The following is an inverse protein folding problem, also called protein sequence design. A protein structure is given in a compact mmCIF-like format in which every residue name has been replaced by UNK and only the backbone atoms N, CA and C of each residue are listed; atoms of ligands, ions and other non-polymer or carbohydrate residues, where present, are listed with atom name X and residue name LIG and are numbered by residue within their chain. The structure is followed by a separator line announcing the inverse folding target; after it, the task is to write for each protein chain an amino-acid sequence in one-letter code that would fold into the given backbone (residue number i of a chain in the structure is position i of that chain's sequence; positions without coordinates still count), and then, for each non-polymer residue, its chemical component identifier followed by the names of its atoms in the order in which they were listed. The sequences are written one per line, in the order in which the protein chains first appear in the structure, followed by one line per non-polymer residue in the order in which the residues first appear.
data_IF_728793771752
#
_entry.id   IF_728793771752
#
_cell.length_a   1.000
_cell.length_b   1.000
_cell.length_c   1.000
_cell.angle_alpha   90.00
_cell.angle_beta   90.00
_cell.angle_gamma   90.00
#
_symmetry.space_group_name_H-M   'P 1'
#
loop_
_entity.id
_entity.type
_entity.pdbx_description
1 polymer ?
#
# COMPACT_ATOMS: atom_id res chain seq x y z
N UNK A 1 0.89 -7.57 -13.43
CA UNK A 1 0.12 -5.49 -12.77
C UNK A 1 -0.81 -5.86 -12.76
N UNK A 2 -2.37 -6.76 -13.06
CA UNK A 2 -3.35 -6.83 -12.05
C UNK A 2 -2.69 -7.15 -10.49
N UNK A 3 -2.30 -8.42 -10.30
CA UNK A 3 -1.97 -9.34 -8.97
C UNK A 3 -1.42 -8.10 -7.91
N UNK A 4 -0.45 -7.16 -8.89
CA UNK A 4 0.55 -6.27 -8.01
C UNK A 4 -0.79 -5.15 -7.20
N UNK A 5 -2.10 -4.80 -8.76
CA UNK A 5 -2.73 -3.36 -7.93
C UNK A 5 -3.83 -4.09 -7.17
N UNK A 6 -4.33 -5.45 -7.48
CA UNK A 6 -5.36 -6.45 -6.39
C UNK A 6 -4.54 -5.96 -4.74
N UNK A 7 -3.21 -6.40 -4.67
CA UNK A 7 -2.51 -6.61 -3.15
C UNK A 7 -2.30 -5.12 -2.68
N UNK A 8 -2.28 -3.67 -3.42
CA UNK A 8 -2.11 -2.60 -2.67
C UNK A 8 -3.73 -2.34 -2.69
N UNK A 9 -4.70 -2.26 -3.61
CA UNK A 9 -6.15 -1.92 -2.89
C UNK A 9 -6.94 -2.57 -1.92
N UNK A 10 -6.23 -3.89 -1.79
CA UNK A 10 -6.91 -4.78 -0.61
C UNK A 10 -6.36 -4.27 0.42
N UNK A 11 -4.84 -4.00 0.51
CA UNK A 11 -4.12 -3.83 1.60
C UNK A 11 -4.86 -1.93 2.23
N UNK A 12 -4.67 -1.06 0.96
CA UNK A 12 -5.36 0.02 1.23
C UNK A 12 -6.21 0.11 2.00
N UNK A 13 -7.14 -0.42 1.49
CA UNK A 13 -8.91 -0.65 1.58
C UNK A 13 -8.41 -1.24 3.33
N UNK A 14 -8.09 -2.29 3.98
CA UNK A 14 -7.57 -2.16 5.41
C UNK A 14 -7.12 -0.93 6.29
N UNK A 15 -6.30 -0.22 5.75
CA UNK A 15 -5.62 0.56 6.42
C UNK A 15 -6.84 1.58 6.75
N UNK A 16 -7.17 2.12 4.84
CA UNK A 16 -8.26 3.32 5.52
C UNK A 16 -9.85 2.53 6.69
N UNK A 17 -9.72 1.51 6.61
CA UNK A 17 -10.75 0.95 7.87
C UNK A 17 -10.48 1.35 8.93
N UNK A 18 -8.88 0.93 9.62
CA UNK A 18 -8.21 0.86 10.57
C UNK A 18 -8.19 2.40 11.02
N UNK A 19 -7.91 3.38 10.29
CA UNK A 19 -7.44 5.09 10.11
C UNK A 19 -9.00 5.92 10.39
N UNK A 20 -9.84 5.35 9.68
CA UNK A 20 -11.42 5.98 9.73
C UNK A 20 -12.52 5.08 10.39
N UNK A 21 -13.69 6.34 10.99
CA UNK A 21 -14.96 5.01 10.88
C UNK A 21 -15.91 5.83 9.73
N UNK A 22 -15.89 4.78 9.14
CA UNK A 22 -16.91 5.23 7.65
C UNK A 22 -18.47 4.96 8.49
N UNK A 23 -19.51 5.83 7.68
CA UNK A 23 -21.04 5.42 8.10
C UNK A 23 -21.63 4.32 7.31
N UNK A 24 -20.97 4.26 6.17
CA UNK A 24 -21.50 3.06 5.58
C UNK A 24 -20.40 2.42 4.69
N UNK A 25 -20.47 0.96 4.22
CA UNK A 25 -19.53 0.12 3.34
C UNK A 25 -19.38 1.23 1.89
N UNK A 26 -20.53 1.89 1.64
CA UNK A 26 -20.40 2.62 0.58
C UNK A 26 -19.48 3.50 0.43
N UNK A 27 -19.39 4.35 2.29
CA UNK A 27 -18.56 5.64 1.78
C UNK A 27 -17.37 5.16 1.99
N UNK A 28 -17.01 3.77 2.48
CA UNK A 28 -16.27 3.31 2.55
C UNK A 28 -14.84 3.11 1.41
N UNK A 29 -16.37 2.61 0.02
CA UNK A 29 -15.74 1.99 -0.80
C UNK A 29 -15.25 3.35 -1.96
N UNK A 30 -16.18 4.55 -1.53
CA UNK A 30 -15.48 5.38 -2.40
C UNK A 30 -14.48 5.87 -2.17
N UNK A 31 -13.88 5.60 -1.17
CA UNK A 31 -12.19 5.95 -1.31
C UNK A 31 -11.45 5.49 -2.35
N UNK A 32 -11.69 4.33 -2.44
CA UNK A 32 -10.91 3.97 -3.78
C UNK A 32 -11.19 4.77 -5.04
N UNK A 33 -11.75 5.18 -5.70
CA UNK A 33 -11.85 6.25 -6.88
C UNK A 33 -10.98 7.96 -6.20
N UNK A 34 -11.06 7.86 -4.81
CA UNK A 34 -10.66 8.94 -3.90
C UNK A 34 -9.09 8.67 -4.72
N UNK A 35 -8.65 7.76 -3.46
CA UNK A 35 -6.90 7.72 -3.74
C UNK A 35 -6.62 7.56 -4.93
N UNK A 36 -6.92 7.04 -6.22
CA UNK A 36 -6.41 6.79 -7.40
C UNK A 36 -6.70 8.34 -8.23
N UNK A 37 -7.43 8.82 -7.93
CA UNK A 37 -7.60 10.22 -8.45
C UNK A 37 -6.90 11.04 -7.31
N UNK A 38 -6.34 11.11 -6.26
CA UNK A 38 -5.52 11.93 -5.92
C UNK A 38 -3.97 11.27 -5.80
N UNK A 39 -3.44 10.19 -6.51
CA UNK A 39 -2.82 10.03 -6.77
C UNK A 39 -1.97 10.18 -8.00
N UNK A 40 -2.96 11.01 -8.93
CA UNK A 40 -2.78 11.38 -10.32
C UNK A 40 -2.58 10.10 -11.19
N UNK A 41 -3.15 9.08 -10.50
CA UNK A 41 -3.32 7.73 -11.61
C UNK A 41 -4.40 8.26 -13.04
N UNK A 42 -5.50 8.24 -12.47
CA UNK A 42 -6.66 8.39 -13.39
C UNK A 42 -7.60 9.12 -12.82
N UNK A 43 -8.54 9.81 -13.10
CA UNK A 43 -9.95 10.91 -13.00
C UNK A 43 -11.22 10.04 -13.18
N UNK A 44 -11.60 8.93 -11.78
CA UNK A 44 -12.40 8.25 -12.06
C UNK A 44 -14.03 9.12 -11.86
N UNK A 45 -14.78 8.37 -12.46
CA UNK A 45 -16.28 9.06 -12.22
C UNK A 45 -17.27 7.77 -12.22
N UNK A 46 -17.38 7.73 -10.99
CA UNK A 46 -18.78 6.41 -10.01
C UNK A 46 -20.10 6.65 -10.94
N UNK A 47 -20.88 5.83 -11.99
CA UNK A 47 -21.97 6.26 -12.98
C UNK A 47 -22.88 5.32 -12.03
N UNK A 48 -22.10 4.33 -11.48
CA UNK A 48 -23.43 3.44 -10.63
C UNK A 48 -22.73 2.62 -9.52
N UNK A 49 -23.35 2.01 -8.58
CA UNK A 49 -22.13 1.70 -7.64
C UNK A 49 -23.83 1.42 -6.38
N UNK A 50 -23.75 -0.24 -6.70
CA UNK A 50 -24.87 -0.72 -5.89
C UNK A 50 -24.14 -1.82 -5.04
N UNK A 51 -23.90 -1.62 -3.62
CA UNK A 51 -23.38 -2.02 -2.56
C UNK A 51 -24.27 -2.89 -1.56
N UNK A 52 -23.98 -4.00 -1.23
CA UNK A 52 -25.14 -4.24 -0.32
C UNK A 52 -24.14 -6.04 0.20
N UNK A 53 -23.16 -5.76 1.60
CA UNK A 53 -22.27 -6.58 1.76
C UNK A 53 -23.13 -8.08 2.66
N UNK A 54 -24.34 -7.52 2.93
CA UNK A 54 -24.99 -8.70 4.16
C UNK A 54 -25.49 -9.53 2.65
N UNK A 55 -26.37 -8.84 1.60
CA UNK A 55 -26.65 -9.68 0.65
C UNK A 55 -25.17 -10.52 -0.45
N UNK A 56 -24.09 -10.14 -0.41
CA UNK A 56 -23.74 -10.08 -1.15
C UNK A 56 -23.74 -9.70 -2.44
N UNK A 57 -24.28 -8.62 -2.74
CA UNK A 57 -24.47 -8.08 -3.72
C UNK A 57 -23.83 -6.51 -3.92
N UNK A 58 -22.96 -6.40 -5.51
CA UNK A 58 -21.82 -5.78 -5.80
C UNK A 58 -21.95 -5.64 -7.21
N UNK A 59 -22.65 -3.79 -7.82
CA UNK A 59 -22.73 -3.67 -9.20
C UNK A 59 -22.07 -2.11 -9.05
N UNK A 60 -20.85 -2.25 -9.85
CA UNK A 60 -20.20 -1.35 -10.52
C UNK A 60 -19.92 -0.65 -11.55
N UNK A 61 -20.14 0.67 -11.97
CA UNK A 61 -19.86 1.04 -13.30
C UNK A 61 -19.12 2.27 -13.27
N UNK A 62 -17.89 2.36 -13.15
CA UNK A 62 -17.00 3.38 -13.17
C UNK A 62 -16.39 3.98 -14.60
N UNK A 63 -16.27 5.23 -15.12
CA UNK A 63 -15.88 5.58 -16.25
C UNK A 63 -14.50 6.33 -15.92
N UNK A 64 -13.36 6.27 -16.47
CA UNK A 64 -11.99 6.64 -16.01
C UNK A 64 -11.28 7.29 -17.23
N UNK A 65 -11.12 8.96 -16.86
CA UNK A 65 -10.66 9.89 -17.72
C UNK A 65 -9.01 9.79 -17.35
N UNK A 66 -8.56 10.43 -18.56
CA UNK A 66 -7.17 10.41 -18.04
C UNK A 66 -6.01 9.49 -17.11
N UNK A 67 -6.37 7.81 -18.24
CA UNK A 67 -5.58 7.07 -17.37
C UNK A 67 -3.84 7.04 -17.92
N UNK A 68 -2.93 6.97 -16.22
CA UNK A 68 -2.12 7.14 -16.69
C UNK A 68 -1.25 6.35 -17.66
N UNK A 69 -1.86 4.89 -17.03
CA UNK A 69 -1.29 3.94 -17.84
C UNK A 69 -1.68 3.42 -18.81
N UNK A 70 -3.29 3.48 -19.47
CA UNK A 70 -3.29 3.67 -20.72
C UNK A 70 -2.45 4.99 -21.89
N UNK A 71 -2.35 6.24 -20.99
CA UNK A 71 -1.63 7.10 -21.56
C UNK A 71 -0.15 6.64 -21.94
N UNK A 72 0.30 5.58 -21.00
CA UNK A 72 1.51 5.83 -21.19
C UNK A 72 1.97 4.29 -22.03
N UNK A 73 0.79 3.13 -22.06
CA UNK A 73 0.82 2.53 -23.05
C UNK A 73 1.15 2.74 -24.90
N UNK A 74 0.09 3.54 -24.72
CA UNK A 74 -0.35 3.91 -26.09
C UNK A 74 1.29 5.14 -26.89
N UNK A 75 1.72 5.71 -25.92
CA UNK A 75 3.08 6.30 -26.06
C UNK A 75 3.92 5.28 -26.21
N UNK A 76 4.53 4.27 -25.91
CA UNK A 76 5.69 3.08 -25.79
C UNK A 76 5.17 1.76 -26.53
N UNK A 77 3.79 1.77 -26.88
CA UNK A 77 3.24 0.69 -27.81
C UNK A 77 2.13 1.07 -28.51
N UNK A 78 1.22 2.01 -28.21
CA UNK A 78 0.64 2.27 -30.05
C UNK A 78 -0.73 1.57 -29.11
N UNK A 79 -1.56 1.63 -30.07
CA UNK A 79 -3.43 0.78 -29.92
C UNK A 79 -2.60 -0.69 -30.10
N UNK A 80 -3.69 -1.13 -28.79
CA UNK A 80 -3.80 -2.41 -28.34
C UNK A 80 -5.61 -3.13 -28.95
N UNK A 81 -5.42 -4.41 -29.07
CA UNK A 81 -6.86 -4.96 -29.13
C UNK A 81 -7.38 -4.52 -27.50
N UNK A 82 -6.88 -5.23 -26.87
CA UNK A 82 -7.24 -5.06 -25.10
C UNK A 82 -7.20 -4.80 -24.71
N UNK A 83 -7.71 -3.99 -23.50
CA UNK A 83 -7.57 -3.53 -22.46
C UNK A 83 -6.40 -3.32 -21.30
N UNK A 84 -5.64 -2.05 -20.88
CA UNK A 84 -4.23 -1.97 -20.83
C UNK A 84 -4.12 -1.50 -19.70
N UNK A 85 -5.27 -1.15 -18.44
CA UNK A 85 -5.13 -0.46 -17.29
C UNK A 85 -5.52 -1.62 -16.04
N UNK A 86 -4.13 -2.24 -16.49
CA UNK A 86 -4.01 -3.86 -15.73
C UNK A 86 -4.04 -3.33 -13.89
N UNK A 87 -3.41 -1.92 -13.73
CA UNK A 87 -2.60 -2.30 -12.23
C UNK A 87 -4.19 -1.03 -11.58
N UNK A 88 -5.05 -0.69 -12.69
CA UNK A 88 -6.07 0.31 -12.28
C UNK A 88 -7.15 -0.60 -11.61
N UNK A 89 -7.33 -1.71 -12.73
CA UNK A 89 -8.58 -2.34 -12.29
C UNK A 89 -8.30 -3.61 -11.53
N UNK A 90 -7.12 -3.76 -11.37
CA UNK A 90 -6.03 -4.88 -10.06
C UNK A 90 -6.76 -4.13 -8.58
N UNK A 91 -6.06 -2.87 -8.77
CA UNK A 91 -6.62 -1.88 -7.39
C UNK A 91 -8.07 -2.02 -6.83
N UNK A 92 -8.87 -1.67 -8.19
CA UNK A 92 -10.12 -1.93 -7.36
C UNK A 92 -11.11 -2.75 -7.08
N UNK A 93 -10.41 -3.99 -8.01
CA UNK A 93 -10.80 -5.54 -7.60
C UNK A 93 -10.39 -5.75 -5.89
N UNK A 94 -8.81 -5.24 -5.78
CA UNK A 94 -8.63 -5.78 -4.47
C UNK A 94 -9.13 -4.78 -3.26
N UNK A 95 -9.37 -3.63 -3.62
CA UNK A 95 -10.14 -2.27 -2.85
C UNK A 95 -11.39 -3.19 -2.52
N UNK A 96 -12.71 -3.73 -3.75
CA UNK A 96 -13.66 -3.87 -3.44
C UNK A 96 -14.21 -5.24 -2.57
N UNK A 97 -12.71 -6.34 -2.65
CA UNK A 97 -13.02 -7.59 -2.24
C UNK A 97 -12.51 -7.29 -0.39
N UNK A 98 -12.09 -6.17 -0.56
CA UNK A 98 -11.40 -6.04 1.09
C UNK A 98 -12.82 -5.45 1.65
N UNK A 99 -13.79 -4.30 0.92
CA UNK A 99 -15.06 -3.91 1.63
C UNK A 99 -16.01 -4.96 1.67
N UNK A 100 -16.11 -5.66 0.47
CA UNK A 100 -17.38 -6.80 0.18
C UNK A 100 -17.06 -8.07 1.32
N UNK A 101 -15.59 -8.40 1.86
CA UNK A 101 -15.13 -9.61 2.15
C UNK A 101 -14.80 -10.61 1.52
N UNK A 102 -15.96 -10.52 0.30
CA UNK A 102 -16.02 -12.23 -0.74
C UNK A 102 -15.10 -11.16 -2.12
N UNK A 103 -14.62 -12.19 -2.91
CA UNK A 103 -14.18 -11.91 -4.36
C UNK A 103 -14.88 -11.11 -5.63
N UNK A 104 -14.49 -9.67 -5.84
CA UNK A 104 -15.17 -8.86 -6.38
C UNK A 104 -14.10 -8.50 -7.66
N UNK A 105 -13.93 -8.88 -8.93
CA UNK A 105 -13.30 -8.45 -9.75
C UNK A 105 -14.23 -7.12 -10.60
N UNK A 106 -12.94 -6.27 -10.96
CA UNK A 106 -13.57 -5.15 -11.52
C UNK A 106 -12.45 -5.61 -12.99
N UNK A 107 -13.67 -5.31 -14.35
CA UNK A 107 -13.08 -5.76 -15.88
C UNK A 107 -13.39 -4.62 -15.96
N UNK A 108 -12.32 -4.00 -17.26
CA UNK A 108 -12.22 -2.71 -18.19
C UNK A 108 -13.09 -3.34 -19.61
N UNK A 109 -13.82 -3.35 -19.77
CA UNK A 109 -14.50 -3.35 -20.90
C UNK A 109 -14.29 -2.14 -22.42
N UNK A 110 -13.82 -1.06 -21.56
CA UNK A 110 -13.52 0.24 -22.86
C UNK A 110 -12.05 0.59 -22.38
N UNK A 111 -11.41 1.14 -23.42
CA UNK A 111 -9.91 1.65 -23.39
C UNK A 111 -9.23 2.71 -24.11
N UNK A 112 -9.13 3.89 -23.77
CA UNK A 112 -8.38 4.07 -24.58
C UNK A 112 -7.51 3.73 -25.34
N UNK A 113 -6.43 3.12 -25.05
CA UNK A 113 -5.86 2.05 -25.92
C UNK A 113 -6.43 1.49 -26.57
N UNK A 114 -7.50 1.26 -26.78
CA UNK A 114 -8.14 0.64 -27.60
C UNK A 114 -8.96 1.45 -28.94
N UNK A 115 -8.82 2.80 -28.77
CA UNK A 115 -9.14 3.51 -29.25
C UNK A 115 -10.72 4.63 -28.86
N UNK A 116 -10.73 3.66 -27.74
CA UNK A 116 -11.76 4.37 -26.96
C UNK A 116 -12.20 6.12 -26.34
N UNK A 117 -12.81 6.86 -26.26
CA UNK A 117 -12.72 8.56 -25.94
C UNK A 117 -12.40 8.16 -24.69
N UNK A 118 -12.70 7.15 -23.41
CA UNK A 118 -12.57 7.17 -22.58
C UNK A 118 -12.01 5.61 -21.85
N UNK A 119 -11.73 5.00 -20.95
CA UNK A 119 -11.71 3.88 -19.73
C UNK A 119 -13.21 3.66 -19.59
N UNK A 120 -13.87 2.61 -19.36
CA UNK A 120 -14.77 2.20 -18.72
C UNK A 120 -14.79 0.97 -17.55
N UNK A 121 -14.90 0.76 -16.64
CA UNK A 121 -14.90 -0.46 -15.57
C UNK A 121 -16.22 -0.98 -15.31
N UNK A 122 -16.27 -2.07 -15.24
CA UNK A 122 -17.37 -2.92 -14.57
C UNK A 122 -16.93 -3.82 -13.58
N UNK A 123 -17.59 -3.75 -12.09
CA UNK A 123 -16.72 -4.40 -11.30
C UNK A 123 -18.52 -5.24 -10.41
N UNK A 124 -18.00 -6.69 -10.29
CA UNK A 124 -19.42 -7.61 -9.92
C UNK A 124 -18.55 -8.82 -8.99
N UNK A 125 -19.33 -9.43 -7.80
CA UNK A 125 -18.77 -10.21 -6.87
C UNK A 125 -18.43 -11.97 -8.25
N UNK A 126 -17.21 -12.73 -8.40
CA UNK A 126 -17.22 -13.49 -8.92
C UNK A 126 -18.27 -14.41 -9.18
N UNK A 127 -19.28 -14.75 -8.27
CA UNK A 127 -20.45 -15.15 -8.39
C UNK A 127 -21.07 -14.84 -9.38
N UNK A 128 -21.28 -13.29 -9.41
CA UNK A 128 -22.27 -12.51 -10.33
C UNK A 128 -21.62 -12.06 -12.11
N UNK A 129 -20.32 -12.48 -12.21
CA UNK A 129 -19.85 -13.12 -12.70
C UNK A 129 -20.19 -14.48 -14.07
N UNK A 130 -20.51 -15.14 -13.72
CA UNK A 130 -20.98 -16.47 -13.85
C UNK A 130 -19.85 -17.04 -14.10
N UNK A 131 -19.33 -17.45 -15.28
CA UNK A 131 -18.88 -18.16 -16.11
C UNK A 131 -17.41 -17.73 -16.32
N UNK A 132 -17.36 -16.48 -16.29
CA UNK A 132 -16.53 -15.60 -16.46
C UNK A 132 -15.30 -15.34 -14.87
N UNK A 133 -16.04 -15.52 -14.20
CA UNK A 133 -15.87 -15.20 -12.67
C UNK A 133 -14.67 -16.19 -12.08
N UNK A 134 -14.55 -17.21 -12.92
CA UNK A 134 -13.52 -18.47 -12.77
C UNK A 134 -12.23 -17.63 -13.73
N UNK A 135 -12.20 -17.82 -15.23
CA UNK A 135 -11.41 -17.15 -15.97
C UNK A 135 -10.78 -16.31 -15.26
N UNK A 136 -11.58 -15.11 -14.62
CA UNK A 136 -11.04 -13.60 -14.09
C UNK A 136 -10.26 -13.94 -13.19
N UNK A 137 -10.87 -14.88 -12.32
CA UNK A 137 -9.92 -15.31 -10.97
C UNK A 137 -8.90 -16.20 -11.21
N UNK A 138 -8.81 -17.23 -12.25
CA UNK A 138 -7.05 -16.93 -12.80
C UNK A 138 -6.27 -16.20 -12.99
N UNK A 139 -6.56 -14.93 -14.02
CA UNK A 139 -5.55 -14.50 -13.63
C UNK A 139 -4.83 -13.10 -12.59
N UNK A 140 -5.21 -13.53 -11.32
CA UNK A 140 -4.78 -13.21 -9.89
C UNK A 140 -4.71 -14.23 -9.02
N UNK A 141 -4.81 -15.18 -9.50
CA UNK A 141 -4.20 -16.54 -9.02
C UNK A 141 -2.68 -16.58 -9.44
N UNK A 142 -2.27 -16.32 -7.95
CA UNK A 142 -0.65 -16.52 -7.74
C UNK A 142 -0.10 -17.33 -8.37
N UNK A 143 1.65 -17.40 -9.48
CA UNK A 143 2.35 -18.98 -9.89
C UNK A 143 2.61 -19.17 -8.56
N UNK A 144 3.22 -20.53 -8.30
CA UNK A 144 3.68 -21.05 -6.95
C UNK A 144 4.87 -20.15 -6.61
N UNK A 145 5.86 -19.64 -7.66
CA UNK A 145 7.00 -18.59 -7.02
C UNK A 145 6.42 -17.30 -6.74
N UNK A 146 5.14 -17.40 -6.80
CA UNK A 146 4.89 -15.51 -6.23
C UNK A 146 4.94 -16.00 -4.71
N UNK A 147 3.83 -17.32 -4.54
CA UNK A 147 3.89 -17.41 -3.41
C UNK A 147 5.12 -17.35 -2.09
N UNK A 148 5.86 -18.34 -2.96
CA UNK A 148 7.46 -18.53 -2.54
C UNK A 148 7.93 -17.10 -2.20
N UNK A 149 8.34 -16.15 -2.74
CA UNK A 149 8.88 -15.16 -3.17
C UNK A 149 8.16 -14.20 -1.83
N UNK A 150 6.26 -13.95 -1.99
CA UNK A 150 5.55 -13.76 -0.69
C UNK A 150 6.86 -14.24 0.66
N UNK A 151 6.72 -15.51 0.69
CA UNK A 151 7.22 -16.33 2.08
C UNK A 151 8.85 -15.74 2.39
N UNK A 152 9.50 -15.66 1.44
CA UNK A 152 10.89 -15.15 1.95
C UNK A 152 11.02 -13.72 2.65
N UNK A 153 10.12 -12.89 1.71
CA UNK A 153 10.12 -11.79 2.16
C UNK A 153 9.51 -11.69 3.47
N UNK A 154 8.47 -12.32 4.15
CA UNK A 154 8.10 -12.49 5.15
C UNK A 154 9.43 -12.94 6.11
N UNK A 155 10.13 -14.37 5.79
CA UNK A 155 11.08 -14.13 6.46
C UNK A 155 12.43 -13.58 6.84
N UNK A 156 12.22 -12.99 5.55
CA UNK A 156 13.48 -11.79 5.52
C UNK A 156 13.10 -10.09 6.48
N UNK A 157 12.28 -10.05 6.26
CA UNK A 157 11.49 -9.24 7.68
C UNK A 157 11.43 -9.50 9.20
N UNK A 158 11.34 -10.66 9.55
CA UNK A 158 11.16 -11.06 10.93
C UNK A 158 13.49 -11.33 11.05
N UNK A 159 13.71 -12.13 10.09
CA UNK A 159 15.24 -11.77 10.29
C UNK A 159 15.87 -10.58 10.76
N UNK A 160 15.07 -9.78 10.04
CA UNK A 160 16.08 -8.08 9.97
C UNK A 160 15.44 -7.40 11.89
N UNK A 161 14.13 -7.81 11.34
CA UNK A 161 14.00 -7.36 13.32
C UNK A 161 14.09 -7.96 13.94
N UNK A 162 14.82 -8.89 14.11
CA UNK A 162 15.77 -9.90 14.81
C UNK A 162 17.25 -9.04 15.27
N UNK A 163 17.49 -8.73 13.46
CA UNK A 163 18.91 -8.52 14.22
C UNK A 163 18.53 -7.35 14.45
N UNK A 164 18.02 -6.42 14.45
CA UNK A 164 17.70 -4.78 15.07
C UNK A 164 17.53 -5.12 16.43
N UNK A 165 17.19 -6.01 17.20
CA UNK A 165 16.20 -6.17 18.36
C UNK A 165 17.94 -6.62 19.70
N UNK A 166 18.76 -7.43 18.67
CA UNK A 166 20.15 -8.21 19.12
C UNK A 166 20.99 -6.94 18.74
N UNK A 167 21.33 -6.01 17.78
CA UNK A 167 22.16 -4.49 17.59
C UNK A 167 21.89 -4.07 19.23
N UNK A 168 20.30 -3.68 19.34
CA UNK A 168 19.88 -3.07 20.56
C UNK A 168 20.18 -3.71 21.97
N UNK A 169 20.53 -4.83 21.81
CA UNK A 169 20.69 -5.74 23.05
C UNK A 169 22.57 -5.72 23.28
N UNK A 170 23.07 -6.10 22.04
CA UNK A 170 24.57 -5.20 22.08
C UNK A 170 24.90 -4.00 22.39
N UNK A 171 23.93 -3.02 22.28
CA UNK A 171 24.06 -1.76 22.33
C UNK A 171 24.33 -1.54 23.99
N UNK A 172 23.06 -1.69 24.62
CA UNK A 172 23.02 -1.80 25.93
C UNK A 172 23.94 -2.79 26.66
N UNK A 173 24.38 -4.30 26.04
CA UNK A 173 25.89 -4.53 27.20
C UNK A 173 27.01 -3.93 26.80
N UNK A 174 26.56 -3.34 25.83
CA UNK A 174 28.65 -2.84 25.31
C UNK A 174 28.64 -1.60 25.95
N UNK A 175 27.92 -0.95 27.17
CA UNK A 175 28.01 0.20 28.08
C UNK A 175 27.86 1.28 26.91
N UNK A 176 27.44 1.49 25.29
CA UNK A 176 27.68 2.53 24.42
C UNK A 176 26.69 3.50 25.43
N UNK A 177 26.94 4.54 26.11
CA UNK A 177 26.30 5.57 25.86
C UNK A 177 26.09 6.16 24.92
N UNK A 178 24.43 6.53 24.72
CA UNK A 178 23.86 7.09 23.27
C UNK A 178 24.92 8.28 23.30
N UNK A 179 25.88 8.51 23.23
CA UNK A 179 26.13 10.00 22.90
C UNK A 179 27.48 10.14 21.58
N UNK A 180 26.90 10.58 20.01
CA UNK A 180 27.63 11.08 18.90
C UNK A 180 29.52 10.46 18.89
N UNK A 181 30.17 9.32 19.05
CA UNK A 181 31.01 9.09 18.63
C UNK A 181 32.02 8.95 19.96
N UNK A 182 31.88 9.53 21.07
CA UNK A 182 32.51 9.58 22.38
C UNK A 182 32.71 8.34 23.18
N UNK A 183 33.62 7.54 23.01
CA UNK A 183 34.10 6.26 23.52
C UNK A 183 34.60 6.84 24.53
N UNK A 184 34.59 6.50 25.88
CA UNK A 184 35.72 6.59 26.92
C UNK A 184 35.38 5.07 27.80
N UNK A 185 36.40 5.30 28.64
CA UNK A 185 36.78 4.01 29.63
C UNK A 185 37.33 4.84 31.02
N UNK A 186 36.64 6.17 31.35
CA UNK A 186 37.31 6.65 32.40
C UNK A 186 35.90 7.50 32.93
N UNK A 187 36.06 6.80 34.47
CA UNK A 187 34.65 6.37 35.06
C UNK A 187 34.38 8.58 35.13
N UNK A 188 35.61 9.15 34.75
CA UNK A 188 34.97 10.59 35.14
C UNK A 188 34.21 11.16 33.97
N UNK A 189 34.96 10.51 33.02
CA UNK A 189 33.90 11.05 31.81
C UNK A 189 32.55 10.53 31.64
N UNK A 190 32.80 9.33 32.20
CA UNK A 190 31.12 8.48 32.02
C UNK A 190 30.12 9.71 32.66
N UNK A 191 30.30 10.44 34.14
CA UNK A 191 29.48 10.89 34.81
C UNK A 191 29.08 12.08 34.46
N UNK A 192 30.46 12.99 33.33
CA UNK A 192 30.21 13.80 32.41
C UNK A 192 29.08 13.90 31.72
N UNK A 193 29.05 12.68 30.65
CA UNK A 193 28.57 12.17 29.39
C UNK A 193 26.96 12.41 30.17
N UNK A 194 26.78 11.56 31.64
CA UNK A 194 25.63 10.99 31.99
C UNK A 194 25.14 12.72 32.00
N UNK A 195 25.60 13.71 32.70
CA UNK A 195 24.72 14.62 33.53
C UNK A 195 24.33 15.60 32.29
N UNK A 196 25.60 15.52 30.82
CA UNK A 196 25.23 15.96 29.68
C UNK A 196 23.62 15.63 29.53
N UNK A 197 23.89 13.77 28.91
CA UNK A 197 22.51 13.46 28.64
C UNK A 197 21.49 13.81 29.32
N UNK A 198 21.38 14.81 30.81
CA UNK A 198 20.07 14.84 31.76
C UNK A 198 20.29 16.53 31.27
N UNK A 199 20.91 17.29 30.96
CA UNK A 199 20.87 18.71 31.14
C UNK A 199 20.17 18.89 29.15
N UNK A 200 20.47 18.22 27.90
CA UNK A 200 20.01 17.72 27.24
C UNK A 200 18.91 17.61 27.11
N UNK A 201 18.26 17.13 27.99
CA UNK A 201 16.52 17.52 27.86
C UNK A 201 15.78 18.50 28.34
N UNK A 202 16.27 19.24 28.79
CA UNK A 202 15.66 20.61 29.06
C UNK A 202 16.20 22.03 28.09
N UNK A 203 15.47 22.69 28.06
CA UNK A 203 15.95 23.96 27.53
C UNK A 203 16.81 25.09 28.57
N UNK A 204 18.24 24.70 28.62
CA UNK A 204 19.13 25.36 29.48
C UNK A 204 20.48 25.61 28.92
N UNK A 205 21.25 26.62 29.14
CA UNK A 205 22.84 27.36 28.95
C UNK A 205 23.84 26.56 29.86
N UNK A 206 24.64 25.27 28.67
CA UNK A 206 25.20 24.52 29.92
C UNK A 206 26.49 25.38 28.97
N UNK A 207 27.76 25.16 30.38
CA UNK A 207 28.91 25.79 30.50
C UNK A 207 30.31 24.29 30.25
N UNK A 208 30.64 24.12 29.27
CA UNK A 208 31.84 23.61 29.64
C UNK A 208 33.24 23.74 29.94
N UNK A 209 33.25 23.04 30.47
CA UNK A 209 35.09 23.84 30.91
C UNK A 209 35.80 22.91 30.67
N UNK A 210 37.73 23.20 30.77
CA UNK A 210 38.15 22.21 30.71
C UNK A 210 39.50 22.59 30.74
N UNK A 211 40.97 21.87 30.77
CA UNK A 211 41.98 22.33 30.88
C UNK A 211 42.60 22.66 29.13
N UNK A 212 42.93 23.19 28.35
CA UNK A 212 43.43 23.27 26.84
C UNK A 212 43.88 22.13 26.52
N UNK A 213 44.50 21.26 26.21
CA UNK A 213 45.18 20.19 25.70
C UNK A 213 44.76 19.04 24.94
#
# INVERSE_FOLDING_TARGET
LRRFGFANGYRDALSTRELFAWPSDAEWWLTCPALQGHEGKVKPVVQALELDRAAGHFALDVHWFHSYEAAQHLRVRGREPDPVCWTLAGYASGFSTAVMGEEVFVVEQECVAMGHPHCRVVGKTRRAWGADGDRIAAEYAAPALARELESREEELRQASRRLQRRERELRRLSGEVAGDGLVTRNRGMEKVLELAGKVAQVDVTALVTGESG
#
